data_IF_175728453991
#
_entry.id   IF_175728453991
#
_cell.length_a   1.000
_cell.length_b   1.000
_cell.length_c   1.000
_cell.angle_alpha   90.00
_cell.angle_beta   90.00
_cell.angle_gamma   90.00
#
_symmetry.space_group_name_H-M   'P 1'
#
loop_
_entity.id
_entity.type
_entity.pdbx_description
1 polymer ?
#
# COMPACT_ATOMS: atom_id res chain seq x y z
N UNK A 1 -2.94 14.18 -14.78
CA UNK A 1 -3.50 15.18 -15.12
C UNK A 1 -2.17 15.54 -16.09
N UNK A 2 -1.37 15.78 -15.63
CA UNK A 2 0.00 16.27 -16.57
C UNK A 2 0.96 14.97 -16.83
N UNK A 3 1.00 13.69 -16.30
CA UNK A 3 1.11 13.09 -17.16
C UNK A 3 0.83 12.55 -18.88
N UNK A 4 -1.00 12.93 -18.59
CA UNK A 4 -1.16 12.99 -19.64
C UNK A 4 -0.95 13.61 -20.68
N UNK A 5 -0.82 15.15 -20.53
CA UNK A 5 -0.34 15.72 -21.02
C UNK A 5 0.64 15.91 -21.64
N UNK A 6 1.56 14.64 -21.35
CA UNK A 6 2.75 14.86 -21.51
C UNK A 6 2.95 13.02 -22.52
N UNK A 7 1.91 12.95 -23.13
CA UNK A 7 1.43 11.92 -24.21
C UNK A 7 1.46 10.54 -23.28
N UNK A 8 1.52 10.08 -21.79
CA UNK A 8 0.94 8.76 -20.81
C UNK A 8 -0.55 8.75 -21.63
N UNK A 9 -0.89 7.02 -21.67
CA UNK A 9 -1.95 7.11 -21.83
C UNK A 9 -2.59 6.30 -20.10
N UNK A 10 -2.87 7.23 -19.64
CA UNK A 10 -2.73 7.01 -17.90
C UNK A 10 -4.68 6.91 -18.21
N UNK A 11 -5.42 5.49 -17.83
CA UNK A 11 -6.97 5.34 -17.64
C UNK A 11 -7.27 5.85 -16.77
N UNK A 12 -8.90 6.54 -16.63
CA UNK A 12 -9.53 7.06 -15.38
C UNK A 12 -10.17 6.18 -15.17
N UNK A 13 -10.17 5.25 -14.07
CA UNK A 13 -10.99 4.82 -13.45
C UNK A 13 -10.27 3.86 -11.89
N UNK A 14 -11.14 3.74 -10.89
CA UNK A 14 -10.38 2.94 -9.61
C UNK A 14 -9.82 1.65 -10.15
N UNK A 15 -8.95 0.93 -10.54
CA UNK A 15 -8.25 -0.10 -10.78
C UNK A 15 -7.72 -0.33 -9.28
N UNK A 16 -7.90 -1.63 -8.89
CA UNK A 16 -7.74 -2.36 -7.89
C UNK A 16 -5.82 -3.08 -7.75
N UNK A 17 -5.09 -2.30 -8.31
CA UNK A 17 -3.86 -2.98 -8.02
C UNK A 17 -3.50 -3.77 -7.25
N UNK A 18 -2.22 -4.76 -7.36
CA UNK A 18 -1.83 -5.73 -5.98
C UNK A 18 -1.82 -5.27 -4.92
N UNK A 19 -2.39 -5.96 -3.97
CA UNK A 19 -2.43 -6.15 -2.40
C UNK A 19 -0.74 -6.01 -1.61
N UNK A 20 -0.76 -4.93 -0.88
CA UNK A 20 0.67 -5.52 -0.54
C UNK A 20 0.43 -5.38 1.18
N UNK A 21 1.13 -6.72 1.91
CA UNK A 21 0.66 -6.56 3.13
C UNK A 21 2.70 -6.29 3.30
N UNK A 22 2.60 -6.05 4.81
CA UNK A 22 4.20 -5.94 4.85
C UNK A 22 4.63 -6.21 6.26
N UNK A 23 5.55 -6.65 6.91
CA UNK A 23 5.71 -6.55 8.35
C UNK A 23 7.31 -6.17 8.43
N UNK A 24 7.72 -5.02 9.36
CA UNK A 24 8.98 -4.62 9.85
C UNK A 24 8.94 -5.00 11.18
N UNK A 25 10.62 -5.13 11.20
CA UNK A 25 11.03 -5.18 12.54
C UNK A 25 12.13 -4.65 12.88
N UNK A 26 11.51 -3.46 13.62
CA UNK A 26 11.96 -2.28 14.24
C UNK A 26 13.08 -3.04 15.58
N UNK A 27 14.33 -2.94 15.01
CA UNK A 27 15.44 -3.75 16.30
C UNK A 27 15.85 -2.54 17.01
N UNK A 28 15.75 -1.14 16.90
CA UNK A 28 16.34 -0.23 18.17
C UNK A 28 14.95 -0.07 18.89
N UNK A 29 13.83 -0.85 18.65
CA UNK A 29 12.49 -0.49 19.73
C UNK A 29 12.33 -1.88 19.82
N UNK A 30 13.10 -2.95 19.68
CA UNK A 30 12.15 -4.08 20.04
C UNK A 30 10.79 -4.23 19.16
N UNK A 31 10.28 -3.76 18.75
CA UNK A 31 9.42 -3.88 18.29
C UNK A 31 8.92 -4.57 16.62
N UNK A 32 7.50 -5.28 16.98
CA UNK A 32 7.25 -6.08 15.16
C UNK A 32 5.69 -4.95 14.48
N UNK A 33 6.37 -4.01 13.29
CA UNK A 33 5.25 -3.73 12.77
C UNK A 33 4.64 -4.57 11.55
N UNK A 34 2.93 -4.19 11.81
CA UNK A 34 2.56 -4.83 10.71
C UNK A 34 1.62 -3.63 10.11
N UNK A 35 1.84 -3.88 8.45
CA UNK A 35 0.70 -3.02 7.80
C UNK A 35 0.24 -3.25 6.92
N UNK A 36 -1.31 -3.23 6.81
CA UNK A 36 -2.29 -3.55 5.50
C UNK A 36 -2.60 -2.68 4.47
N UNK A 37 -2.85 -3.07 3.17
CA UNK A 37 -3.67 -2.33 2.54
C UNK A 37 -4.99 -1.98 3.16
N UNK A 38 -5.10 -0.82 3.08
CA UNK A 38 -6.54 -0.42 3.50
C UNK A 38 -7.44 -0.40 2.38
N UNK A 39 -7.48 -1.27 1.08
CA UNK A 39 -8.25 -1.07 0.18
C UNK A 39 -9.21 -2.42 0.08
N UNK A 40 -8.70 -3.30 1.36
CA UNK A 40 -9.56 -4.61 2.06
C UNK A 40 -10.07 -4.68 3.16
N UNK A 41 -9.72 -4.09 3.76
CA UNK A 41 -10.22 -3.76 5.22
C UNK A 41 -9.56 -4.76 6.04
N UNK A 42 -8.36 -5.46 5.74
CA UNK A 42 -7.33 -6.44 6.31
C UNK A 42 -6.72 -5.14 7.97
N UNK A 43 -7.13 -6.04 8.71
CA UNK A 43 -6.09 -5.22 9.99
C UNK A 43 -5.32 -6.56 10.57
N UNK A 44 -4.06 -5.38 10.59
CA UNK A 44 -3.13 -5.95 11.09
C UNK A 44 -3.33 -6.16 12.49
N UNK A 45 -2.98 -7.54 13.13
CA UNK A 45 -3.01 -8.12 14.58
C UNK A 45 -1.94 -8.37 14.85
N UNK A 46 -1.68 -7.46 16.26
CA UNK A 46 0.18 -7.91 17.10
C UNK A 46 -0.07 -8.83 17.54
N UNK A 47 0.73 -9.74 18.50
CA UNK A 47 0.60 -10.46 19.51
C UNK A 47 1.76 -9.79 20.40
#
# INVERSE_FOLDING_TARGET
EELRKRGHNIQCGMYGGSIVQGIEWRKQENQLWACSDVRKGGAPSGI
#
